data_IF_082604116163
#
_entry.id   IF_082604116163
#
_cell.length_a   1.000
_cell.length_b   1.000
_cell.length_c   1.000
_cell.angle_alpha   90.00
_cell.angle_beta   90.00
_cell.angle_gamma   90.00
#
_symmetry.space_group_name_H-M   'P 1'
#
loop_
_entity.id
_entity.type
_entity.pdbx_description
1 polymer ?
#
# COMPACT_ATOMS: atom_id res chain seq x y z
N UNK A 1 16.43 -8.26 50.11
CA UNK A 1 17.79 -7.12 49.61
C UNK A 1 18.09 -8.11 47.97
N UNK A 2 17.26 -7.87 47.08
CA UNK A 2 17.71 -9.21 45.56
C UNK A 2 16.88 -8.28 44.56
N UNK A 3 17.25 -7.13 44.15
CA UNK A 3 16.71 -6.35 42.67
C UNK A 3 17.53 -5.37 42.20
N UNK A 4 18.86 -6.06 42.04
CA UNK A 4 19.98 -5.16 41.18
C UNK A 4 20.67 -5.90 39.95
N UNK A 5 20.53 -6.91 39.89
CA UNK A 5 21.69 -7.64 38.23
C UNK A 5 21.30 -7.67 37.16
N UNK A 6 20.04 -7.01 36.87
CA UNK A 6 19.69 -7.07 35.13
C UNK A 6 19.56 -6.27 34.05
N UNK A 7 20.71 -4.78 34.58
CA UNK A 7 20.70 -3.69 33.62
C UNK A 7 22.24 -3.46 33.24
N UNK A 8 23.52 -4.46 32.92
CA UNK A 8 24.34 -4.54 32.21
C UNK A 8 23.91 -5.05 30.42
N UNK A 9 23.22 -5.97 30.19
CA UNK A 9 23.12 -6.88 28.91
C UNK A 9 22.87 -5.74 28.04
N UNK A 10 22.05 -4.87 27.93
CA UNK A 10 21.32 -4.00 26.64
C UNK A 10 22.64 -3.07 26.35
N UNK A 11 23.67 -2.81 26.93
CA UNK A 11 24.52 -1.84 26.78
C UNK A 11 25.64 -1.88 25.82
N UNK A 12 25.94 -3.61 25.66
CA UNK A 12 26.89 -3.93 24.85
C UNK A 12 26.20 -4.07 23.50
N UNK A 13 24.87 -3.95 23.08
CA UNK A 13 24.99 -4.41 21.59
C UNK A 13 24.61 -2.77 20.87
N UNK A 14 24.61 -1.54 21.61
CA UNK A 14 24.57 -0.35 20.51
C UNK A 14 25.89 -0.06 20.42
N UNK A 15 27.21 -0.82 21.02
CA UNK A 15 28.30 -0.11 20.07
C UNK A 15 28.87 -1.36 18.94
N UNK A 16 28.42 -2.18 18.66
CA UNK A 16 28.89 -3.08 17.49
C UNK A 16 28.56 -2.30 16.19
N UNK A 17 27.34 -1.67 15.78
CA UNK A 17 26.61 -1.55 15.00
C UNK A 17 26.88 -0.17 14.53
N UNK A 18 27.80 0.32 14.94
CA UNK A 18 28.58 1.84 14.30
C UNK A 18 29.64 1.61 13.63
N UNK A 19 30.37 0.09 12.95
CA UNK A 19 31.36 -0.01 12.73
C UNK A 19 30.80 -0.65 10.94
N UNK A 20 29.58 -0.75 10.57
CA UNK A 20 29.38 -0.91 9.28
C UNK A 20 28.54 0.34 8.33
N UNK A 21 28.61 1.08 7.86
CA UNK A 21 28.94 1.80 7.27
C UNK A 21 29.71 1.69 6.14
N UNK A 22 29.31 0.76 5.01
CA UNK A 22 30.20 0.88 3.59
C UNK A 22 29.43 1.98 2.66
N UNK A 23 29.80 2.90 2.57
CA UNK A 23 29.69 4.13 1.06
C UNK A 23 29.17 3.26 -0.11
N UNK A 24 28.15 3.34 -0.78
CA UNK A 24 27.53 3.74 -2.17
C UNK A 24 28.57 3.76 -2.73
N UNK A 25 28.87 3.20 -4.29
CA UNK A 25 29.28 3.83 -5.23
C UNK A 25 28.48 4.69 -6.45
N UNK A 26 29.04 5.68 -6.43
CA UNK A 26 28.15 7.09 -7.36
C UNK A 26 28.41 6.08 -8.72
N UNK A 27 26.77 6.53 -9.23
CA UNK A 27 26.88 5.74 -11.31
C UNK A 27 27.36 7.22 -12.41
N UNK A 28 28.63 6.41 -12.86
CA UNK A 28 29.35 7.30 -14.15
C UNK A 28 28.13 7.54 -14.98
N UNK A 29 28.68 8.66 -15.54
CA UNK A 29 28.07 9.56 -16.64
C UNK A 29 28.96 9.27 -18.14
N UNK A 30 27.37 9.24 -19.18
CA UNK A 30 28.72 8.95 -20.29
C UNK A 30 29.09 10.29 -21.37
N UNK A 31 30.03 10.48 -22.15
CA UNK A 31 30.39 11.32 -22.52
C UNK A 31 30.30 10.99 -24.40
N UNK A 32 29.34 12.36 -25.04
CA UNK A 32 29.04 12.63 -26.33
C UNK A 32 30.28 13.41 -27.00
N UNK A 33 30.50 12.82 -28.49
CA UNK A 33 31.16 13.00 -29.39
C UNK A 33 30.41 13.90 -30.63
N UNK A 34 30.80 15.05 -30.86
CA UNK A 34 29.88 15.61 -31.92
C UNK A 34 31.74 15.50 -33.43
N UNK A 35 31.22 15.07 -34.44
CA UNK A 35 31.65 15.33 -35.66
C UNK A 35 31.14 15.95 -36.70
N UNK A 36 31.45 17.53 -37.12
CA UNK A 36 30.93 18.08 -37.76
C UNK A 36 31.54 17.83 -39.61
N UNK A 37 30.92 17.64 -40.23
CA UNK A 37 31.33 17.67 -42.25
C UNK A 37 30.54 18.75 -43.16
N UNK A 38 31.83 19.51 -43.37
CA UNK A 38 31.59 20.27 -44.30
C UNK A 38 31.17 19.57 -45.54
N UNK A 39 30.04 20.64 -46.53
CA UNK A 39 29.85 20.98 -47.92
C UNK A 39 29.50 21.33 -48.96
N UNK A 40 30.01 21.47 -50.00
CA UNK A 40 30.15 22.13 -51.33
C UNK A 40 29.28 22.71 -51.69
N UNK A 41 28.91 24.20 -52.31
CA UNK A 41 28.16 24.93 -52.91
C UNK A 41 27.94 24.65 -54.29
N UNK A 42 28.40 24.57 -55.05
CA UNK A 42 28.63 24.59 -56.81
C UNK A 42 27.63 23.84 -57.55
N UNK A 43 25.87 23.19 -57.18
CA UNK A 43 25.24 22.89 -58.13
C UNK A 43 23.52 23.06 -57.73
N UNK A 44 23.63 24.65 -58.03
CA UNK A 44 21.82 25.00 -57.89
C UNK A 44 21.63 26.16 -59.37
N UNK A 45 21.13 25.54 -60.47
CA UNK A 45 19.96 26.27 -60.70
C UNK A 45 19.22 25.63 -61.48
N UNK A 46 19.54 24.54 -62.59
CA UNK A 46 18.28 23.93 -62.69
C UNK A 46 17.36 22.91 -62.57
N UNK A 47 17.43 22.57 -61.52
CA UNK A 47 16.63 21.59 -60.37
C UNK A 47 15.63 22.09 -59.77
N UNK A 48 15.44 23.37 -60.08
CA UNK A 48 14.65 24.12 -59.26
C UNK A 48 13.15 23.86 -59.24
N UNK A 49 12.17 23.82 -60.44
CA UNK A 49 10.75 24.22 -60.43
C UNK A 49 10.19 22.62 -60.76
N UNK A 50 10.69 21.43 -60.97
CA UNK A 50 10.19 20.07 -61.04
C UNK A 50 10.63 19.79 -59.36
N UNK A 51 11.49 20.11 -58.65
CA UNK A 51 11.69 20.00 -57.04
C UNK A 51 10.80 20.43 -56.24
N UNK A 52 10.60 21.74 -56.86
CA UNK A 52 9.44 22.72 -56.20
C UNK A 52 8.05 22.10 -56.00
N UNK A 53 7.74 21.16 -57.44
CA UNK A 53 6.10 20.52 -57.90
C UNK A 53 6.50 19.28 -57.05
N UNK A 54 7.38 18.27 -56.81
CA UNK A 54 7.82 17.16 -56.42
C UNK A 54 7.89 17.36 -54.90
N UNK A 55 7.87 18.75 -54.12
CA UNK A 55 8.00 19.18 -52.62
C UNK A 55 6.74 19.23 -52.34
N UNK A 56 5.89 20.01 -52.96
CA UNK A 56 4.05 20.54 -53.05
C UNK A 56 3.54 19.21 -53.21
N UNK A 57 3.65 18.43 -53.77
CA UNK A 57 2.80 16.86 -53.80
C UNK A 57 3.05 16.27 -52.80
N UNK A 58 4.67 15.89 -52.15
CA UNK A 58 4.78 15.33 -50.76
C UNK A 58 3.86 15.64 -49.71
N UNK A 59 3.86 17.53 -49.41
CA UNK A 59 3.59 17.92 -48.59
C UNK A 59 2.54 17.85 -48.17
N UNK A 60 1.92 17.59 -49.97
CA UNK A 60 0.30 17.38 -49.72
C UNK A 60 -0.30 15.84 -49.04
N UNK A 61 0.73 14.86 -49.83
CA UNK A 61 -0.27 13.34 -49.44
C UNK A 61 0.26 13.42 -47.84
N UNK A 62 1.52 13.76 -47.25
CA UNK A 62 1.87 13.91 -45.52
C UNK A 62 0.71 14.63 -45.24
N UNK A 63 -0.10 15.61 -45.39
CA UNK A 63 -1.05 16.36 -45.01
C UNK A 63 -2.61 15.39 -44.87
N UNK A 64 -2.80 14.59 -45.88
CA UNK A 64 -3.54 13.56 -45.73
C UNK A 64 -3.80 12.10 -44.90
N UNK A 65 -2.44 12.21 -45.03
CA UNK A 65 -2.02 10.72 -44.04
C UNK A 65 -2.47 11.53 -42.41
N UNK A 66 -1.51 12.01 -42.20
CA UNK A 66 -2.02 12.72 -41.01
C UNK A 66 -3.26 13.23 -40.43
N UNK A 67 -4.44 13.37 -41.68
CA UNK A 67 -5.47 13.82 -41.21
C UNK A 67 -6.22 12.15 -41.19
N UNK A 68 -5.66 11.14 -41.58
CA UNK A 68 -6.63 9.99 -41.91
C UNK A 68 -5.41 9.34 -40.55
N UNK A 69 -4.78 9.06 -40.02
CA UNK A 69 -4.48 8.68 -38.82
C UNK A 69 -5.11 9.03 -37.45
N UNK A 70 -5.37 10.68 -37.29
CA UNK A 70 -6.18 11.26 -36.13
C UNK A 70 -7.40 11.19 -36.23
N UNK A 71 -8.22 10.77 -37.55
CA UNK A 71 -9.81 10.42 -37.83
C UNK A 71 -9.81 8.62 -37.53
N UNK A 72 -8.40 8.10 -37.28
CA UNK A 72 -8.62 7.00 -37.38
C UNK A 72 -8.46 6.45 -35.43
N UNK A 73 -7.40 7.33 -35.24
CA UNK A 73 -7.24 7.70 -33.36
C UNK A 73 -8.40 7.75 -32.32
N UNK A 74 -8.79 9.25 -33.06
CA UNK A 74 -10.32 9.66 -32.62
C UNK A 74 -11.52 8.19 -32.63
N UNK A 75 -11.07 7.62 -33.57
CA UNK A 75 -12.72 6.66 -33.60
C UNK A 75 -12.13 5.07 -33.10
N UNK A 76 -10.94 4.81 -32.47
CA UNK A 76 -10.79 3.89 -31.99
C UNK A 76 -10.78 4.34 -30.48
N UNK A 77 -10.55 5.89 -30.04
CA UNK A 77 -10.73 6.20 -28.59
C UNK A 77 -12.23 6.39 -28.41
N UNK A 78 -13.06 6.54 -29.16
CA UNK A 78 -14.21 6.39 -29.04
C UNK A 78 -15.29 5.03 -28.94
N UNK A 79 -14.18 4.14 -29.77
CA UNK A 79 -15.06 3.02 -29.64
C UNK A 79 -14.56 2.18 -28.20
N UNK A 80 -13.41 2.45 -27.32
CA UNK A 80 -13.33 1.45 -26.11
C UNK A 80 -13.46 2.06 -25.03
N UNK A 81 -14.62 2.90 -25.42
CA UNK A 81 -15.01 3.69 -23.57
C UNK A 81 -16.90 3.62 -23.63
N UNK A 82 -17.32 2.85 -24.67
CA UNK A 82 -18.42 2.40 -24.31
C UNK A 82 -18.98 0.74 -23.94
N UNK A 83 -18.36 -0.42 -24.29
CA UNK A 83 -18.42 -1.50 -23.98
C UNK A 83 -18.01 -1.96 -22.32
N UNK A 84 -17.41 -1.16 -21.52
CA UNK A 84 -17.05 -0.96 -20.43
C UNK A 84 -17.15 0.29 -19.29
N UNK A 85 -18.94 -0.13 -19.08
CA UNK A 85 -19.65 0.62 -17.95
C UNK A 85 -20.25 -0.87 -17.31
N UNK A 86 -18.97 -1.75 -17.18
CA UNK A 86 -18.77 -2.71 -16.15
C UNK A 86 -19.17 -2.47 -15.10
N UNK A 87 -20.52 -2.59 -14.25
CA UNK A 87 -20.81 -2.06 -12.89
C UNK A 87 -19.58 -1.90 -11.98
N UNK A 88 -19.35 -0.87 -11.52
CA UNK A 88 -17.68 -0.79 -10.58
C UNK A 88 -18.55 -1.65 -9.45
N UNK A 89 -18.47 -2.64 -9.61
CA UNK A 89 -18.77 -3.16 -7.84
C UNK A 89 -17.90 -3.08 -6.94
N UNK A 90 -17.90 -2.11 -6.17
CA UNK A 90 -17.23 -1.62 -5.40
C UNK A 90 -16.95 -2.86 -3.79
N UNK A 91 -15.85 -3.39 -3.91
CA UNK A 91 -15.58 -4.43 -2.99
C UNK A 91 -15.23 -3.92 -1.33
N UNK A 92 -15.31 -4.64 -0.31
CA UNK A 92 -15.13 -4.18 0.59
C UNK A 92 -15.32 -5.74 1.47
N UNK A 93 -14.42 -6.55 2.13
CA UNK A 93 -14.02 -7.21 2.97
C UNK A 93 -15.37 -7.89 4.08
N UNK A 94 -15.80 -9.26 3.82
CA UNK A 94 -16.83 -9.51 4.57
C UNK A 94 -16.31 -10.08 6.04
N UNK A 95 -14.81 -9.96 6.29
CA UNK A 95 -14.61 -10.44 7.49
C UNK A 95 -13.06 -9.41 7.82
N UNK A 96 -13.21 -8.85 9.13
CA UNK A 96 -11.73 -7.94 9.69
C UNK A 96 -11.33 -9.32 10.38
N UNK A 97 -9.98 -9.59 10.59
CA UNK A 97 -9.48 -10.47 11.73
C UNK A 97 -8.62 -9.37 12.17
N UNK A 98 -8.83 -9.49 13.47
CA UNK A 98 -7.73 -8.64 14.26
C UNK A 98 -7.54 -9.49 15.30
N UNK A 99 -6.04 -9.06 15.60
CA UNK A 99 -4.96 -10.12 17.25
C UNK A 99 -5.82 -9.40 18.44
N UNK A 100 -6.95 -8.50 18.26
CA UNK A 100 -7.63 -7.94 20.04
C UNK A 100 -6.51 -7.22 20.86
N UNK A 101 -5.02 -6.70 20.34
CA UNK A 101 -4.48 -6.20 21.05
C UNK A 101 -4.68 -4.34 20.85
N UNK A 102 -4.12 -3.82 21.89
CA UNK A 102 -4.53 -1.85 21.51
C UNK A 102 -3.75 -1.45 20.42
N UNK A 103 -4.04 -0.02 19.85
CA UNK A 103 -3.41 0.42 18.51
C UNK A 103 -4.62 -0.03 17.60
N UNK A 104 -3.34 -0.82 16.36
CA UNK A 104 -4.08 -0.99 14.93
C UNK A 104 -5.56 -2.33 15.25
N UNK A 105 -5.03 -3.04 15.83
CA UNK A 105 -5.82 -4.23 16.34
C UNK A 105 -7.03 -3.50 16.50
N UNK A 106 -7.49 -2.82 17.10
CA UNK A 106 -8.20 -1.77 17.86
C UNK A 106 -9.08 -1.23 16.89
N UNK A 107 -8.38 -1.20 16.00
CA UNK A 107 -9.28 -0.09 14.67
C UNK A 107 -10.62 -0.61 14.62
N UNK A 108 -10.84 -2.31 14.44
CA UNK A 108 -11.91 -2.66 13.90
C UNK A 108 -13.21 -2.58 14.86
N UNK A 109 -12.67 -2.47 15.87
CA UNK A 109 -13.43 -2.29 17.60
C UNK A 109 -14.48 -0.74 16.91
N UNK A 110 -13.48 0.54 17.32
CA UNK A 110 -13.68 1.36 17.07
C UNK A 110 -14.83 1.62 15.75
N UNK A 111 -15.17 1.02 14.69
CA UNK A 111 -15.67 1.30 13.70
C UNK A 111 -16.97 -0.06 13.81
N UNK A 112 -16.91 -0.98 14.83
CA UNK A 112 -17.54 -1.95 14.29
C UNK A 112 -18.98 -1.38 14.18
N UNK A 113 -19.80 -0.57 14.88
CA UNK A 113 -21.05 -0.58 14.32
C UNK A 113 -21.32 -0.20 12.80
N UNK A 114 -20.52 0.52 12.30
CA UNK A 114 -20.32 0.83 10.37
C UNK A 114 -19.91 -0.65 10.14
N UNK A 115 -19.32 -1.47 10.73
CA UNK A 115 -18.83 -2.84 10.20
C UNK A 115 -19.93 -3.32 10.15
N UNK A 116 -20.82 -3.92 11.41
CA UNK A 116 -21.99 -4.23 11.17
C UNK A 116 -23.37 -3.76 10.33
N UNK A 117 -23.37 -2.98 10.51
CA UNK A 117 -24.61 -1.94 9.41
C UNK A 117 -24.11 -2.98 7.63
N UNK A 118 -22.68 -3.27 7.36
CA UNK A 118 -22.30 -3.30 6.23
C UNK A 118 -22.47 -4.95 5.94
N UNK A 119 -22.76 -5.82 7.36
CA UNK A 119 -22.44 -7.39 7.00
C UNK A 119 -21.33 -7.35 7.41
N UNK A 120 -20.23 -7.10 7.89
CA UNK A 120 -19.15 -7.45 8.33
C UNK A 120 -18.82 -7.65 9.16
N UNK A 121 -18.19 -8.92 9.76
CA UNK A 121 -18.02 -9.51 10.96
C UNK A 121 -16.25 -9.24 11.46
N UNK A 122 -16.42 -9.49 12.69
CA UNK A 122 -14.85 -9.44 13.13
C UNK A 122 -14.62 -10.88 13.68
N UNK A 123 -13.70 -10.75 13.45
CA UNK A 123 -12.83 -12.36 13.84
C UNK A 123 -11.81 -12.17 14.29
N UNK A 124 -10.63 -13.32 15.04
CA UNK A 124 -9.64 -13.54 15.58
C UNK A 124 -9.24 -14.17 16.45
N UNK A 125 -7.69 -14.62 16.66
CA UNK A 125 -7.14 -15.22 18.08
C UNK A 125 -6.37 -13.99 18.81
N UNK A 126 -6.64 -14.13 19.98
CA UNK A 126 -6.39 -13.70 21.16
C UNK A 126 -5.77 -14.39 22.05
N UNK A 127 -4.36 -14.04 22.45
CA UNK A 127 -3.42 -14.90 23.20
C UNK A 127 -3.82 -15.57 24.51
N UNK A 128 -3.29 -16.79 24.75
CA UNK A 128 -4.00 -17.43 26.16
C UNK A 128 -4.09 -16.14 27.25
N UNK A 129 -5.14 -16.74 27.90
CA UNK A 129 -5.49 -15.65 29.13
C UNK A 129 -6.41 -14.03 28.47
N UNK A 130 -6.28 -14.13 27.48
CA UNK A 130 -6.85 -13.14 26.22
C UNK A 130 -5.56 -11.70 26.70
N UNK A 131 -4.51 -11.91 26.71
CA UNK A 131 -3.56 -10.84 27.02
C UNK A 131 -3.37 -9.88 26.13
N UNK A 132 -3.85 -8.90 26.78
CA UNK A 132 -4.07 -7.15 26.54
C UNK A 132 -3.70 -6.08 27.21
N UNK A 133 -2.56 -5.14 26.51
CA UNK A 133 -1.69 -4.14 27.14
C UNK A 133 -2.76 -3.13 28.39
N UNK A 134 -4.03 -3.40 28.38
CA UNK A 134 -4.93 -2.60 28.89
C UNK A 134 -5.71 -3.69 30.04
N UNK A 135 -5.27 -4.55 29.92
CA UNK A 135 -5.96 -5.85 30.47
C UNK A 135 -7.65 -6.09 30.47
N UNK A 136 -7.98 -5.57 29.36
CA UNK A 136 -9.50 -5.57 29.14
C UNK A 136 -10.15 -7.09 28.24
N UNK A 137 -8.85 -7.44 27.69
CA UNK A 137 -8.87 -8.76 26.82
C UNK A 137 -10.26 -9.29 26.83
N UNK A 138 -10.69 -9.99 27.89
CA UNK A 138 -11.54 -11.07 27.76
C UNK A 138 -13.13 -10.24 27.29
N UNK A 139 -13.42 -8.51 28.44
CA UNK A 139 -14.12 -8.16 27.53
C UNK A 139 -14.29 -8.01 26.30
N UNK A 140 -13.34 -7.69 25.75
CA UNK A 140 -13.05 -7.03 24.37
C UNK A 140 -13.66 -8.53 23.47
N UNK A 141 -12.76 -9.76 23.89
CA UNK A 141 -13.19 -11.27 23.14
C UNK A 141 -14.74 -11.68 23.00
N UNK A 142 -15.07 -11.52 24.43
CA UNK A 142 -16.75 -11.66 24.59
C UNK A 142 -17.97 -10.52 24.06
N UNK A 143 -17.43 -8.97 23.86
CA UNK A 143 -18.20 -8.25 23.03
C UNK A 143 -17.96 -8.23 21.13
N UNK A 144 -16.82 -8.59 20.87
CA UNK A 144 -16.80 -8.70 19.45
C UNK A 144 -16.50 -10.41 18.99
N UNK A 145 -16.73 -11.23 20.05
CA UNK A 145 -16.54 -12.97 19.23
C UNK A 145 -15.50 -13.04 18.81
N UNK A 146 -14.68 -12.60 19.30
CA UNK A 146 -12.79 -13.13 19.37
C UNK A 146 -12.20 -14.61 20.24
N UNK A 147 -11.50 -15.00 19.69
CA UNK A 147 -11.21 -16.65 20.51
C UNK A 147 -9.86 -16.54 21.49
N UNK A 148 -9.98 -17.70 22.10
CA UNK A 148 -8.52 -17.41 22.95
C UNK A 148 -8.03 -18.46 22.33
N UNK A 149 -6.84 -18.61 22.32
CA UNK A 149 -5.40 -18.97 21.79
C UNK A 149 -4.71 -19.81 22.06
N UNK A 150 -4.31 -21.19 22.10
CA UNK A 150 -3.58 -21.87 22.97
C UNK A 150 -2.05 -21.24 23.57
N UNK A 151 -1.63 -20.47 22.56
CA UNK A 151 -0.38 -19.79 23.06
C UNK A 151 -0.02 -18.30 23.25
N UNK A 152 0.69 -17.90 23.01
CA UNK A 152 1.12 -16.54 22.90
C UNK A 152 1.23 -15.69 22.11
N UNK A 153 1.55 -14.34 22.14
CA UNK A 153 1.49 -13.33 20.86
C UNK A 153 1.67 -14.48 19.65
N UNK A 154 2.86 -14.59 19.60
CA UNK A 154 3.39 -15.35 18.19
C UNK A 154 2.55 -16.30 17.48
N UNK A 155 1.79 -16.97 18.19
CA UNK A 155 0.76 -18.38 18.18
C UNK A 155 -0.19 -17.86 17.73
N UNK A 156 -1.11 -16.70 18.59
CA UNK A 156 -2.05 -15.91 17.71
C UNK A 156 -1.68 -14.93 16.45
N UNK A 157 -0.64 -14.84 16.33
CA UNK A 157 -0.23 -14.30 15.01
C UNK A 157 -0.47 -14.96 13.85
N UNK A 158 0.49 -16.20 14.25
CA UNK A 158 0.34 -17.11 13.24
C UNK A 158 -1.03 -17.62 12.69
N UNK A 159 -2.28 -17.96 13.82
CA UNK A 159 -3.23 -18.32 13.76
C UNK A 159 -4.04 -17.24 12.48
N UNK A 160 -4.07 -16.09 12.85
CA UNK A 160 -4.58 -14.80 12.52
C UNK A 160 -4.26 -14.70 10.88
N UNK A 161 -2.81 -14.66 10.81
CA UNK A 161 -2.04 -14.72 9.10
C UNK A 161 -2.99 -16.32 8.03
N UNK A 162 -2.98 -17.31 8.63
CA UNK A 162 -3.43 -18.26 8.51
C UNK A 162 -5.07 -18.32 8.09
N UNK A 163 -5.65 -17.93 8.81
CA UNK A 163 -7.21 -17.36 8.30
C UNK A 163 -7.49 -16.25 7.52
N UNK A 164 -6.36 -15.30 7.43
CA UNK A 164 -6.62 -14.37 6.52
C UNK A 164 -6.76 -14.43 4.96
N UNK A 165 -7.06 -13.52 3.79
CA UNK A 165 -6.41 -13.29 2.98
C UNK A 165 -5.89 -12.47 2.24
N UNK A 166 -5.44 -11.18 3.36
CA UNK A 166 -5.06 -9.91 3.02
C UNK A 166 -4.55 -9.74 4.38
N UNK A 167 -3.80 -8.29 4.22
CA UNK A 167 -2.87 -7.84 5.55
C UNK A 167 -3.19 -6.55 5.23
N UNK A 168 -3.53 -5.75 6.46
CA UNK A 168 -2.89 -4.23 6.16
C UNK A 168 -2.03 -3.75 7.48
N UNK A 169 -1.08 -3.80 7.35
CA UNK A 169 -0.27 -3.08 8.73
C UNK A 169 -0.04 -1.49 8.72
N UNK A 170 0.02 -1.31 9.94
CA UNK A 170 0.04 0.26 10.28
C UNK A 170 1.97 0.40 11.12
N UNK A 171 2.46 0.90 10.68
CA UNK A 171 4.14 1.32 11.26
C UNK A 171 4.01 2.64 11.53
N UNK A 172 5.25 2.55 12.00
CA UNK A 172 5.84 4.74 12.29
C UNK A 172 7.03 4.30 12.00
N UNK A 173 7.89 5.20 11.08
CA UNK A 173 9.20 5.57 11.07
C UNK A 173 10.06 6.10 12.66
N UNK A 174 9.72 5.97 13.17
CA UNK A 174 10.19 6.37 14.55
C UNK A 174 11.20 4.64 14.84
N UNK A 175 12.12 5.06 15.48
CA UNK A 175 13.14 3.53 15.39
C UNK A 175 12.79 2.87 16.74
N UNK A 176 12.70 1.68 16.25
CA UNK A 176 12.58 0.20 17.04
C UNK A 176 10.95 0.23 17.88
N UNK A 177 10.25 0.52 16.95
CA UNK A 177 8.82 -0.32 16.94
C UNK A 177 8.07 -1.27 15.94
N UNK A 178 7.17 -2.18 16.27
CA UNK A 178 6.61 -2.65 15.61
C UNK A 178 7.31 -4.19 15.33
N UNK A 179 8.05 -4.28 15.79
CA UNK A 179 9.15 -5.76 15.30
C UNK A 179 7.50 -7.12 15.47
N UNK A 180 6.64 -6.92 16.09
CA UNK A 180 5.34 -7.98 15.97
C UNK A 180 4.86 -7.66 14.42
N UNK A 181 4.74 -6.50 14.19
CA UNK A 181 3.73 -6.02 12.61
C UNK A 181 4.26 -6.70 12.12
N UNK A 182 6.04 -6.02 11.96
CA UNK A 182 6.78 -6.82 10.64
C UNK A 182 6.90 -8.40 10.79
N UNK A 183 7.15 -9.18 11.49
CA UNK A 183 6.74 -10.71 11.97
C UNK A 183 5.98 -10.76 11.27
N UNK A 184 3.99 -10.85 11.56
CA UNK A 184 3.48 -10.49 11.05
C UNK A 184 2.82 -10.38 9.51
N UNK A 185 3.23 -9.31 8.84
CA UNK A 185 3.57 -8.87 8.15
C UNK A 185 4.49 -9.86 7.00
N UNK A 186 5.26 -10.28 7.71
CA UNK A 186 6.68 -10.86 6.89
C UNK A 186 5.59 -12.17 6.55
N UNK A 187 5.12 -12.88 7.30
CA UNK A 187 4.67 -14.16 7.39
C UNK A 187 3.46 -14.77 6.29
N UNK A 188 2.30 -13.58 6.84
CA UNK A 188 1.74 -12.95 5.65
C UNK A 188 2.15 -12.98 4.24
N UNK A 189 3.21 -12.19 4.00
CA UNK A 189 3.25 -12.11 2.72
C UNK A 189 4.35 -12.78 1.87
N UNK A 190 5.77 -13.71 2.90
CA UNK A 190 6.92 -14.24 1.77
C UNK A 190 6.34 -15.93 3.14
N UNK A 191 5.58 -16.03 3.62
CA UNK A 191 5.50 -17.01 4.59
C UNK A 191 6.70 -17.14 5.54
N UNK A 192 7.11 -16.33 5.92
CA UNK A 192 8.86 -16.40 6.91
C UNK A 192 8.22 -15.36 7.71
N UNK A 193 8.01 -16.28 9.19
CA UNK A 193 7.73 -15.89 10.60
C UNK A 193 9.08 -14.96 11.26
N UNK A 194 9.95 -14.25 10.45
CA UNK A 194 10.97 -13.31 10.96
C UNK A 194 11.19 -11.70 11.07
N UNK A 195 12.25 -11.20 11.76
CA UNK A 195 11.97 -10.03 11.58
C UNK A 195 12.61 -9.24 10.42
N UNK A 196 12.43 -9.14 9.44
CA UNK A 196 13.08 -8.45 8.48
C UNK A 196 12.49 -7.16 8.41
N UNK A 197 13.35 -6.25 8.71
CA UNK A 197 12.83 -4.88 8.65
C UNK A 197 12.68 -4.56 7.38
N UNK A 198 10.90 -3.96 7.28
CA UNK A 198 10.61 -3.14 5.98
C UNK A 198 10.93 -1.81 6.12
N UNK A 199 11.03 -1.40 5.28
CA UNK A 199 11.63 -0.05 4.73
C UNK A 199 11.06 1.23 4.22
N UNK A 200 10.66 1.91 4.59
CA UNK A 200 9.84 3.41 4.55
C UNK A 200 10.52 3.74 3.47
N UNK A 201 9.14 3.74 2.30
CA UNK A 201 9.85 4.62 1.23
C UNK A 201 10.22 6.14 1.29
N UNK A 202 11.09 6.88 0.61
CA UNK A 202 11.42 8.13 0.82
C UNK A 202 10.15 9.07 0.64
N UNK A 203 9.75 8.70 -0.50
CA UNK A 203 8.58 9.41 -0.96
C UNK A 203 7.37 9.31 -0.96
N UNK A 204 7.07 7.90 -0.20
CA UNK A 204 5.65 7.53 0.15
C UNK A 204 5.29 7.00 1.21
N UNK A 205 3.87 7.06 1.89
CA UNK A 205 3.84 6.80 2.83
C UNK A 205 2.93 4.93 3.25
N UNK A 206 2.97 4.68 2.09
CA UNK A 206 2.50 3.58 1.68
C UNK A 206 3.09 2.22 0.90
N UNK A 207 3.18 1.29 1.36
CA UNK A 207 3.83 0.13 0.19
C UNK A 207 2.68 -0.93 0.20
N UNK A 208 2.79 -1.45 -1.33
CA UNK A 208 2.01 -2.80 -1.89
C UNK A 208 2.82 -3.78 -1.72
N UNK A 209 2.83 -5.05 -1.29
CA UNK A 209 3.60 -6.11 -1.70
C UNK A 209 2.01 -6.96 -1.42
N UNK A 210 2.49 -8.05 -2.68
CA UNK A 210 1.68 -8.87 -3.74
C UNK A 210 2.48 -10.48 -3.87
N UNK A 211 3.13 -11.46 -2.95
CA UNK A 211 3.84 -11.98 -2.76
C UNK A 211 2.73 -13.72 -2.90
N UNK A 212 3.18 -14.18 -1.57
CA UNK A 212 2.24 -15.36 -1.17
C UNK A 212 0.44 -15.05 -1.18
N UNK A 213 0.36 -13.48 -0.12
CA UNK A 213 -0.50 -12.65 -0.25
C UNK A 213 -0.76 -10.92 -0.13
N UNK A 214 -1.95 -10.86 -1.01
CA UNK A 214 -1.77 -9.12 -0.85
C UNK A 214 -1.13 -8.38 0.34
N UNK A 215 -0.83 -7.55 0.67
CA UNK A 215 -0.37 -6.80 2.06
C UNK A 215 -0.14 -5.24 1.77
N UNK A 216 -0.84 -4.49 2.26
CA UNK A 216 -0.51 -2.82 2.46
C UNK A 216 -0.01 -2.71 3.68
N UNK A 217 0.84 -1.52 3.74
CA UNK A 217 1.83 -1.09 5.05
C UNK A 217 1.20 0.51 4.69
N UNK A 218 0.43 1.11 5.71
CA UNK A 218 0.82 2.33 5.87
C UNK A 218 1.79 3.12 6.77
N UNK A 219 2.37 3.93 6.65
CA UNK A 219 3.72 4.52 7.74
C UNK A 219 3.02 5.92 8.24
N UNK A 220 3.16 5.94 9.36
CA UNK A 220 2.69 7.75 9.88
C UNK A 220 2.02 7.99 9.43
N UNK A 221 0.28 7.69 9.69
CA UNK A 221 -0.85 8.27 9.12
C UNK A 221 -0.86 9.45 10.05
N UNK A 222 -1.48 10.82 9.49
CA UNK A 222 -1.85 11.70 9.78
C UNK A 222 -2.99 12.42 9.62
N UNK A 223 -4.18 12.90 10.08
CA UNK A 223 -5.37 13.53 9.15
C UNK A 223 -5.04 14.74 8.07
N UNK A 224 -3.99 14.80 7.51
CA UNK A 224 -3.06 15.36 6.63
C UNK A 224 -3.05 14.34 5.40
N UNK A 225 -2.68 13.17 5.62
CA UNK A 225 -2.55 12.32 4.62
C UNK A 225 -3.51 11.44 4.69
N UNK A 226 -4.34 10.96 5.44
CA UNK A 226 -5.94 10.35 5.80
C UNK A 226 -6.33 10.22 3.92
N UNK A 227 -7.10 11.13 3.59
CA UNK A 227 -7.92 11.23 2.55
C UNK A 227 -7.26 10.67 1.71
N UNK A 228 -5.94 11.10 1.33
CA UNK A 228 -5.08 10.16 -0.13
C UNK A 228 -4.74 8.99 0.42
N UNK A 229 -4.41 8.36 1.89
CA UNK A 229 -4.28 6.94 2.32
C UNK A 229 -5.20 5.97 2.12
N UNK A 230 -6.69 6.77 2.12
CA UNK A 230 -8.11 6.36 2.35
C UNK A 230 -8.58 5.51 0.53
N UNK A 231 -7.61 6.41 -0.41
CA UNK A 231 -8.14 6.01 -2.06
C UNK A 231 -6.96 4.82 -2.34
N UNK A 232 -5.73 4.93 -1.49
CA UNK A 232 -4.91 3.54 -1.87
C UNK A 232 -5.02 2.78 -1.74
N UNK A 233 -5.86 2.63 0.13
CA UNK A 233 -6.42 1.68 0.81
C UNK A 233 -7.72 1.11 -0.65
N UNK A 234 -8.41 2.11 -0.87
CA UNK A 234 -9.39 1.52 -1.62
C UNK A 234 -9.22 1.55 -3.20
N UNK A 235 -8.19 1.65 -3.77
CA UNK A 235 -7.04 0.90 -4.69
C UNK A 235 -6.78 -0.55 -4.56
N UNK A 236 -6.40 -0.70 -3.39
CA UNK A 236 -6.14 -2.32 -2.77
C UNK A 236 -7.38 -3.32 -2.67
N UNK A 237 -8.06 -2.64 -2.42
CA UNK A 237 -9.75 -3.53 -2.29
C UNK A 237 -10.51 -3.76 -3.57
N UNK A 238 -9.89 -2.84 -4.52
CA UNK A 238 -10.58 -3.06 -5.80
C UNK A 238 -9.81 -4.44 -6.75
N UNK A 239 -8.64 -4.00 -6.76
CA UNK A 239 -7.52 -4.84 -7.07
C UNK A 239 -7.71 -5.76 -6.87
N UNK A 240 -7.42 -6.13 -5.08
CA UNK A 240 -7.29 -7.85 -4.77
C UNK A 240 -8.42 -8.28 -4.60
N UNK A 241 -9.20 -7.60 -3.81
CA UNK A 241 -10.65 -8.17 -3.11
C UNK A 241 -10.82 -9.13 -2.22
N UNK A 242 -9.73 -8.63 -0.93
CA UNK A 242 -9.69 -9.70 -0.25
C UNK A 242 -11.13 -10.37 0.76
N UNK A 243 -11.56 -11.13 1.18
CA UNK A 243 -12.92 -11.85 1.55
C UNK A 243 -12.43 -11.83 3.22
N UNK A 244 -11.30 -12.05 3.27
CA UNK A 244 -10.98 -11.47 5.46
C UNK A 244 -9.82 -11.05 5.23
N UNK A 245 -9.66 -9.63 5.61
CA UNK A 245 -8.82 -8.31 5.61
C UNK A 245 -8.61 -8.90 7.22
N UNK A 246 -6.59 -8.60 7.97
CA UNK A 246 -6.27 -9.26 9.02
C UNK A 246 -5.77 -7.28 9.06
N UNK A 247 -6.24 -6.62 10.06
CA UNK A 247 -5.13 -5.60 10.54
C UNK A 247 -4.41 -5.87 11.63
N UNK A 248 -3.10 -5.04 10.97
CA UNK A 248 -1.95 -5.10 12.29
C UNK A 248 -1.44 -4.08 12.65
N UNK A 249 -0.55 -3.77 13.72
CA UNK A 249 0.18 -2.66 13.51
C UNK A 249 0.67 -2.16 15.14
N UNK A 250 1.20 -1.40 15.06
CA UNK A 250 1.95 -0.96 16.15
C UNK A 250 0.59 -0.66 17.11
N UNK A 251 1.21 -1.10 18.86
CA UNK A 251 0.42 -0.56 20.02
C UNK A 251 0.31 0.74 20.41
N UNK A 252 -1.06 1.01 20.81
CA UNK A 252 -1.22 2.51 21.20
C UNK A 252 0.00 3.39 22.02
N UNK A 253 0.39 2.59 23.03
CA UNK A 253 2.08 2.95 23.54
C UNK A 253 2.77 3.59 22.85
N UNK A 254 2.76 2.99 21.41
CA UNK A 254 3.68 2.96 20.77
C UNK A 254 3.56 4.15 19.78
N UNK A 255 2.56 4.24 19.19
CA UNK A 255 1.48 4.97 17.91
C UNK A 255 0.34 5.75 18.66
N UNK A 256 0.59 6.40 19.66
CA UNK A 256 -0.60 7.37 20.05
C UNK A 256 -1.37 8.07 19.16
N UNK A 257 -2.57 7.38 19.16
CA UNK A 257 -3.46 8.46 18.24
C UNK A 257 -3.90 7.04 17.07
N UNK A 258 -3.52 6.06 16.80
CA UNK A 258 -3.17 4.67 15.90
C UNK A 258 -4.83 4.81 15.72
N UNK A 259 -5.44 4.20 16.97
CA UNK A 259 -7.09 3.07 16.83
C UNK A 259 -7.54 3.99 16.25
N UNK A 260 -7.35 5.39 16.68
CA UNK A 260 -8.54 6.29 15.94
C UNK A 260 -8.46 6.98 14.20
N UNK A 261 -6.91 7.36 14.54
CA UNK A 261 -6.48 7.67 13.07
C UNK A 261 -6.69 6.53 11.71
N UNK A 262 -6.45 5.29 12.36
CA UNK A 262 -7.07 3.86 11.76
C UNK A 262 -8.38 3.92 10.79
N UNK A 263 -9.36 3.88 12.35
CA UNK A 263 -10.61 4.30 12.28
C UNK A 263 -11.21 5.07 10.99
N UNK A 264 -10.51 6.15 11.17
CA UNK A 264 -11.15 7.50 10.26
C UNK A 264 -10.58 7.04 8.92
N UNK A 265 -9.31 6.46 8.77
CA UNK A 265 -9.21 5.99 7.23
C UNK A 265 -9.93 4.90 6.85
N UNK A 266 -10.47 4.25 7.59
CA UNK A 266 -11.45 2.91 6.84
C UNK A 266 -12.90 3.60 6.94
N UNK A 267 -13.25 4.81 7.60
CA UNK A 267 -14.27 5.55 7.44
C UNK A 267 -14.37 6.02 6.12
N UNK A 268 -13.13 6.82 5.79
CA UNK A 268 -12.97 7.40 4.44
C UNK A 268 -13.08 6.47 3.80
N UNK A 269 -12.34 5.84 3.27
CA UNK A 269 -12.55 4.25 2.19
C UNK A 269 -13.86 4.08 2.23
N UNK A 270 -14.78 3.87 2.96
CA UNK A 270 -16.54 3.57 2.70
C UNK A 270 -16.94 4.09 2.43
N UNK A 271 -16.58 5.49 2.75
CA UNK A 271 -17.36 6.76 2.30
C UNK A 271 -17.53 7.02 0.70
N UNK A 272 -16.14 6.79 0.12
CA UNK A 272 -15.02 7.19 -1.13
C UNK A 272 -16.14 5.76 -1.63
N UNK A 273 -16.43 4.65 -2.08
CA UNK A 273 -17.30 4.06 -2.20
C UNK A 273 -18.31 4.62 -2.19
N UNK A 274 -19.34 5.15 -1.49
CA UNK A 274 -20.71 5.65 -1.52
C UNK A 274 -20.93 6.66 -2.36
N UNK A 275 -19.96 7.99 -2.46
CA UNK A 275 -19.87 8.63 -3.49
C UNK A 275 -19.69 8.30 -4.90
N UNK A 276 -18.78 7.43 -5.25
CA UNK A 276 -18.45 6.93 -6.57
C UNK A 276 -19.58 5.77 -7.11
N UNK A 277 -20.62 5.34 -6.24
CA UNK A 277 -22.06 4.62 -6.78
C UNK A 277 -22.77 5.84 -7.41
N UNK A 278 -22.69 7.26 -6.36
CA UNK A 278 -23.57 8.03 -6.83
C UNK A 278 -23.50 8.40 -8.35
N UNK A 279 -22.32 9.02 -8.50
CA UNK A 279 -21.77 9.64 -9.58
C UNK A 279 -21.80 8.43 -11.02
N UNK A 280 -22.10 6.96 -10.78
CA UNK A 280 -22.21 6.39 -11.43
C UNK A 280 -23.89 6.26 -11.94
N UNK A 281 -25.00 6.40 -10.97
CA UNK A 281 -26.42 6.62 -11.49
C UNK A 281 -26.49 8.01 -12.38
N UNK A 282 -25.77 9.32 -12.27
CA UNK A 282 -25.98 10.23 -13.00
C UNK A 282 -25.61 10.62 -14.15
#
# INVERSE_FOLDING_TARGET
MEKKRNNKKDQQQDQEFRSLKRPYPEPHQPKSTNKKKRTNPNQKQSFSNKQKQKQKQKQKQMSIQTKIQKKEKNKQENKTDQSTQKQIQYFFPSVIISGGQTGADSIPFKIFRLLKKKGVKIQGWMPKGFKRLDGKGSKIAQKYGLREGKGGYHWRNKKNVEECDAIIGFLTSKPRTGSGTTKTFNYTVHGKYAFEQIYKPRLVDWVVVNDLKPGIIFWDITNQKIEHMSEKLQQFFDEFRPNKLLVSGSVEKTYPGLTNLGALLFKMTLKNQGNRRKNLKN
#
